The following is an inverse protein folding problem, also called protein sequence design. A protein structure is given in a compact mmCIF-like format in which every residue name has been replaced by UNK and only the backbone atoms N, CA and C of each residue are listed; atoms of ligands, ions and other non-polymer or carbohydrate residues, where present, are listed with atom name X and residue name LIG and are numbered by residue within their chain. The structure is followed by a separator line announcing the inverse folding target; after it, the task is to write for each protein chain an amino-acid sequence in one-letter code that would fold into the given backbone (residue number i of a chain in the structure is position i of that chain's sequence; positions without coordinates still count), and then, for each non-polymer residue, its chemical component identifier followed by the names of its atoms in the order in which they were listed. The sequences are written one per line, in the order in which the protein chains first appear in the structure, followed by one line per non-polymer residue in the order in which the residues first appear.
data_IF_708318054878
#
_entry.id   IF_708318054878
#
_cell.length_a   1.000
_cell.length_b   1.000
_cell.length_c   1.000
_cell.angle_alpha   90.00
_cell.angle_beta   90.00
_cell.angle_gamma   90.00
#
_symmetry.space_group_name_H-M   'P 1'
#
loop_
_entity.id
_entity.type
_entity.pdbx_description
1 polymer ?
#
# COMPACT_ATOMS: atom_id res chain seq x y z
N UNK A 1 -8.48 -23.53 2.58
CA UNK A 1 -8.33 -23.38 1.01
C UNK A 1 -9.90 -22.41 1.58
N UNK A 2 -9.74 -21.58 0.28
CA UNK A 2 -10.27 -20.23 0.21
C UNK A 2 -11.73 -20.86 0.50
N UNK A 3 -12.46 -22.05 -0.25
CA UNK A 3 -13.63 -22.22 -0.51
C UNK A 3 -14.20 -22.23 1.11
N UNK A 4 -13.86 -22.74 2.03
CA UNK A 4 -14.38 -22.74 3.48
C UNK A 4 -14.39 -21.64 4.39
N UNK A 5 -13.92 -20.46 3.54
CA UNK A 5 -14.35 -19.00 4.20
C UNK A 5 -14.53 -18.03 3.65
N UNK A 6 -15.40 -18.06 2.74
CA UNK A 6 -16.57 -17.16 1.90
C UNK A 6 -18.09 -17.94 2.15
N UNK A 7 -19.05 -16.53 2.07
CA UNK A 7 -20.40 -17.08 1.62
C UNK A 7 -20.57 -16.76 0.24
N UNK A 8 -19.81 -17.79 -0.76
CA UNK A 8 -19.89 -17.51 -1.76
C UNK A 8 -21.03 -18.91 -2.21
N UNK A 9 -21.48 -18.68 -3.31
CA UNK A 9 -22.83 -19.41 -3.84
C UNK A 9 -21.91 -20.93 -4.60
N UNK A 10 -21.20 -20.39 -5.13
CA UNK A 10 -20.00 -21.66 -5.81
C UNK A 10 -18.45 -21.08 -5.49
N UNK A 11 -17.49 -21.81 -5.76
CA UNK A 11 -16.15 -21.13 -6.36
C UNK A 11 -15.55 -22.11 -7.47
N UNK A 12 -14.87 -21.45 -8.59
CA UNK A 12 -14.91 -21.76 -9.50
C UNK A 12 -13.21 -21.71 -9.54
N UNK A 13 -12.81 -22.79 -9.95
CA UNK A 13 -10.90 -22.56 -10.04
C UNK A 13 -10.30 -23.37 -11.24
N UNK A 14 -9.12 -22.87 -11.64
CA UNK A 14 -8.02 -23.12 -12.96
C UNK A 14 -7.09 -24.39 -11.80
N UNK A 15 -6.94 -25.46 -12.49
CA UNK A 15 -5.49 -26.18 -11.87
C UNK A 15 -4.52 -26.87 -13.22
N UNK A 16 -3.38 -26.92 -13.19
CA UNK A 16 -2.49 -27.23 -13.21
C UNK A 16 -0.79 -26.65 -13.48
N UNK A 17 0.01 -27.28 -13.93
CA UNK A 17 1.37 -26.09 -13.24
C UNK A 17 1.54 -24.99 -14.45
N UNK A 18 0.47 -24.33 -15.09
CA UNK A 18 1.10 -23.45 -15.73
C UNK A 18 0.36 -22.69 -15.03
N UNK A 19 -0.37 -22.40 -14.51
CA UNK A 19 -1.09 -21.58 -13.24
C UNK A 19 -0.39 -21.03 -11.75
N UNK A 20 0.73 -22.29 -11.16
CA UNK A 20 1.67 -21.86 -10.89
C UNK A 20 2.52 -21.02 -10.12
N UNK A 21 2.82 -20.12 -11.15
CA UNK A 21 4.02 -18.85 -11.09
C UNK A 21 3.24 -18.27 -11.87
N UNK A 22 3.00 -16.68 -11.48
CA UNK A 22 2.40 -15.24 -11.55
C UNK A 22 3.23 -15.48 -12.97
N UNK A 23 2.12 -15.69 -14.30
CA UNK A 23 2.49 -15.59 -15.73
C UNK A 23 1.27 -14.27 -16.33
N UNK A 24 1.53 -13.49 -16.99
CA UNK A 24 0.50 -12.88 -17.88
C UNK A 24 -0.10 -13.75 -18.59
N UNK A 25 -0.17 -14.47 -19.28
CA UNK A 25 -0.24 -14.81 -20.61
C UNK A 25 -1.33 -16.03 -20.14
N UNK A 26 -1.08 -17.02 -18.55
CA UNK A 26 -1.74 -17.51 -18.58
C UNK A 26 -2.81 -17.18 -17.49
N UNK A 27 -2.38 -15.87 -16.53
CA UNK A 27 -3.40 -15.62 -15.62
C UNK A 27 -4.24 -14.99 -16.25
N UNK A 28 -4.06 -14.62 -17.45
CA UNK A 28 -5.15 -14.07 -18.45
C UNK A 28 -6.18 -14.76 -19.20
N UNK A 29 -5.41 -15.43 -20.03
CA UNK A 29 -6.92 -16.60 -20.32
C UNK A 29 -7.71 -17.35 -19.07
N UNK A 30 -6.60 -17.60 -17.77
CA UNK A 30 -7.42 -18.12 -16.46
C UNK A 30 -8.47 -17.19 -16.04
N UNK A 31 -8.48 -15.89 -16.44
CA UNK A 31 -9.17 -14.92 -15.36
C UNK A 31 -10.21 -14.47 -16.53
N UNK A 32 -9.71 -14.83 -18.36
CA UNK A 32 -11.31 -14.91 -19.16
C UNK A 32 -12.47 -15.84 -18.87
N UNK A 33 -11.63 -17.39 -18.92
CA UNK A 33 -12.26 -18.80 -18.71
C UNK A 33 -13.35 -18.78 -17.39
N UNK A 34 -12.71 -18.15 -16.83
CA UNK A 34 -13.81 -17.95 -15.17
C UNK A 34 -14.33 -17.20 -15.64
N UNK A 35 -14.43 -15.32 -16.27
CA UNK A 35 -15.73 -14.88 -16.23
C UNK A 35 -15.96 -15.28 -17.18
N UNK A 36 -15.76 -16.10 -17.94
CA UNK A 36 -17.06 -16.52 -19.09
C UNK A 36 -17.89 -17.61 -18.62
N UNK A 37 -17.13 -18.95 -17.62
CA UNK A 37 -18.02 -19.86 -16.94
C UNK A 37 -19.02 -19.06 -15.76
N UNK A 38 -18.55 -18.29 -15.30
CA UNK A 38 -19.46 -17.57 -14.39
C UNK A 38 -20.42 -16.05 -14.51
N UNK A 39 -20.12 -16.39 -16.28
CA UNK A 39 -21.51 -15.02 -16.88
C UNK A 39 -20.71 -14.16 -16.04
N UNK A 40 -20.17 -13.51 -15.48
CA UNK A 40 -19.85 -12.53 -14.53
C UNK A 40 -19.68 -11.06 -15.25
N UNK A 41 -20.90 -10.17 -15.20
CA UNK A 41 -21.32 -8.96 -14.95
C UNK A 41 -20.16 -8.12 -14.54
N UNK A 42 -20.05 -8.03 -12.71
CA UNK A 42 -19.14 -7.37 -12.22
C UNK A 42 -17.66 -8.05 -12.05
N UNK A 43 -16.96 -7.88 -11.81
CA UNK A 43 -15.45 -8.21 -11.34
C UNK A 43 -14.88 -7.67 -10.68
N UNK A 44 -14.82 -8.09 -9.46
CA UNK A 44 -13.62 -7.88 -8.17
C UNK A 44 -12.60 -8.40 -7.73
N UNK A 45 -11.46 -7.91 -7.70
CA UNK A 45 -10.16 -8.09 -7.58
C UNK A 45 -9.46 -7.17 -6.65
N UNK A 46 -8.24 -7.43 -5.83
CA UNK A 46 -7.81 -6.23 -5.32
C UNK A 46 -6.76 -5.85 -5.95
N UNK A 47 -6.24 -4.42 -6.02
CA UNK A 47 -5.15 -3.96 -6.69
C UNK A 47 -3.77 -4.27 -5.95
N UNK A 48 -3.62 -5.16 -6.76
CA UNK A 48 -2.61 -5.90 -6.69
C UNK A 48 -1.57 -5.77 -8.23
N UNK A 49 -0.46 -5.73 -8.20
CA UNK A 49 0.74 -5.57 -9.66
C UNK A 49 0.46 -6.85 -10.52
N UNK A 50 -0.10 -8.49 -9.98
CA UNK A 50 -0.79 -9.16 -10.70
C UNK A 50 -2.03 -9.02 -11.33
N UNK A 51 -2.96 -8.37 -10.45
CA UNK A 51 -4.20 -8.51 -10.86
C UNK A 51 -4.57 -7.39 -11.72
N UNK A 52 -3.85 -5.92 -11.35
CA UNK A 52 -3.97 -4.74 -12.67
C UNK A 52 -3.61 -5.28 -13.56
N UNK A 53 -2.34 -6.04 -13.87
CA UNK A 53 -1.97 -6.27 -15.14
C UNK A 53 -2.50 -7.61 -16.03
N UNK A 54 -3.24 -8.18 -15.34
CA UNK A 54 -4.45 -9.46 -15.98
C UNK A 54 -5.74 -8.74 -16.11
N UNK A 55 -5.86 -8.51 -15.05
CA UNK A 55 -7.91 -8.02 -15.15
C UNK A 55 -7.89 -6.88 -16.67
N UNK A 56 -7.17 -5.95 -17.09
CA UNK A 56 -6.87 -5.29 -17.95
C UNK A 56 -7.15 -5.85 -19.24
N UNK A 57 -6.22 -7.10 -19.42
CA UNK A 57 -6.52 -7.87 -20.60
C UNK A 57 -7.65 -9.10 -20.36
N UNK A 58 -8.45 -9.15 -19.47
CA UNK A 58 -9.65 -10.00 -19.78
C UNK A 58 -10.66 -9.07 -19.67
N UNK A 59 -10.94 -7.59 -19.31
CA UNK A 59 -11.91 -6.75 -19.36
C UNK A 59 -11.68 -6.57 -21.08
N UNK A 60 -10.71 -6.13 -21.88
CA UNK A 60 -10.73 -5.99 -22.92
C UNK A 60 -11.50 -7.33 -24.26
N UNK A 61 -10.34 -8.83 -23.73
CA UNK A 61 -10.82 -9.91 -24.74
C UNK A 61 -12.31 -10.24 -24.67
N UNK A 62 -13.02 -9.31 -23.30
CA UNK A 62 -14.21 -10.12 -22.94
C UNK A 62 -15.70 -8.73 -23.07
N UNK A 63 -14.75 -7.52 -23.60
CA UNK A 63 -15.34 -6.33 -24.20
C UNK A 63 -15.90 -5.49 -23.44
N UNK A 64 -15.65 -5.78 -22.34
CA UNK A 64 -15.88 -4.89 -20.62
C UNK A 64 -14.82 -3.59 -20.82
N UNK A 65 -14.78 -2.86 -19.11
CA UNK A 65 -14.37 -2.29 -19.09
C UNK A 65 -13.51 -2.67 -17.44
N UNK A 66 -12.44 -1.50 -17.30
CA UNK A 66 -12.02 -1.42 -16.47
C UNK A 66 -11.65 -0.56 -15.59
N UNK A 67 -12.02 -0.20 -14.21
CA UNK A 67 -11.88 1.05 -13.18
C UNK A 67 -10.99 0.09 -12.07
N UNK A 68 -9.27 1.33 -11.91
CA UNK A 68 -8.47 0.80 -10.79
C UNK A 68 -8.53 1.78 -9.49
N UNK A 69 -7.78 1.50 -9.09
CA UNK A 69 -7.83 2.28 -7.29
C UNK A 69 -9.04 2.81 -6.84
N UNK A 70 -10.15 1.75 -6.79
CA UNK A 70 -11.33 1.73 -6.40
C UNK A 70 -10.96 1.87 -4.74
N UNK A 71 -11.59 3.04 -4.31
CA UNK A 71 -11.55 2.93 -2.51
C UNK A 71 -13.11 2.30 -1.72
N UNK A 72 -14.43 2.24 -2.80
CA UNK A 72 -15.42 1.75 -2.29
C UNK A 72 -16.40 1.92 -3.18
N UNK A 73 -17.06 0.69 -2.74
CA UNK A 73 -18.43 0.83 -3.44
C UNK A 73 -19.46 1.08 -2.96
N UNK A 74 -20.64 1.43 -4.02
CA UNK A 74 -21.45 1.95 -3.59
C UNK A 74 -23.06 1.06 -2.84
N UNK A 75 -23.72 1.43 -2.46
CA UNK A 75 -24.82 0.43 -2.19
C UNK A 75 -26.49 0.34 -2.90
N UNK A 76 -26.23 1.39 -3.81
CA UNK A 76 -27.47 2.09 -4.65
C UNK A 76 -27.91 0.41 -5.17
N UNK A 77 -28.60 0.32 -6.00
CA UNK A 77 -29.26 -0.40 -6.79
C UNK A 77 -28.85 -0.44 -8.38
N UNK A 78 -28.38 0.84 -8.61
CA UNK A 78 -27.11 0.41 -9.58
C UNK A 78 -25.96 0.61 -9.20
N UNK A 79 -24.69 -0.46 -9.27
CA UNK A 79 -23.22 -0.29 -8.95
C UNK A 79 -22.58 1.14 -9.15
N UNK A 80 -22.35 1.50 -8.42
CA UNK A 80 -21.22 2.43 -8.19
C UNK A 80 -20.00 2.78 -7.73
N UNK A 81 -18.91 2.67 -8.08
CA UNK A 81 -17.46 2.97 -7.72
C UNK A 81 -16.81 4.09 -7.28
N UNK A 82 -16.20 4.35 -6.07
CA UNK A 82 -15.64 5.49 -5.61
C UNK A 82 -14.28 5.21 -6.14
N UNK A 83 -13.23 6.28 -6.42
CA UNK A 83 -11.97 5.94 -7.33
C UNK A 83 -11.05 7.29 -6.84
N UNK A 84 -9.90 7.12 -6.23
CA UNK A 84 -9.02 8.20 -6.50
C UNK A 84 -8.41 8.61 -8.50
N UNK A 85 -8.41 10.51 -8.26
CA UNK A 85 -7.81 10.55 -9.83
C UNK A 85 -6.70 11.50 -8.95
N UNK A 86 -5.79 12.28 -10.13
CA UNK A 86 -5.11 12.74 -10.20
C UNK A 86 -4.28 12.71 -9.12
N UNK A 87 -3.30 11.72 -8.54
CA UNK A 87 -2.92 11.78 -7.49
C UNK A 87 -3.51 11.66 -5.99
N UNK A 88 -4.72 11.09 -6.14
CA UNK A 88 -5.64 11.46 -4.93
C UNK A 88 -6.57 12.56 -4.40
N UNK A 89 -6.54 13.83 -5.28
CA UNK A 89 -6.61 15.05 -5.45
C UNK A 89 -7.99 15.12 -5.04
N UNK A 90 -8.90 14.23 -6.21
CA UNK A 90 -9.98 14.13 -6.80
C UNK A 90 -10.66 12.85 -6.31
N UNK A 91 -12.12 12.43 -5.49
CA UNK A 91 -12.41 10.98 -5.90
C UNK A 91 -13.83 11.69 -7.05
N UNK A 92 -13.94 10.14 -7.86
CA UNK A 92 -14.90 10.26 -8.49
C UNK A 92 -15.79 9.11 -8.30
N UNK A 93 -17.27 9.26 -8.41
CA UNK A 93 -18.15 8.27 -8.03
C UNK A 93 -18.34 8.23 -9.40
N UNK A 94 -18.36 6.95 -10.49
CA UNK A 94 -18.74 6.28 -11.36
C UNK A 94 -19.73 5.09 -11.16
N UNK A 95 -20.33 5.45 -12.64
CA UNK A 95 -21.04 4.18 -12.80
C UNK A 95 -21.45 3.77 -14.15
N UNK A 96 -21.27 2.70 -14.51
CA UNK A 96 -21.19 1.82 -15.99
C UNK A 96 -22.26 1.09 -16.74
N UNK A 97 -23.20 1.33 -17.18
CA UNK A 97 -23.38 0.23 -17.92
C UNK A 97 -23.42 -0.35 -18.51
N UNK A 98 -22.12 -0.66 -19.42
CA UNK A 98 -21.20 -1.64 -20.43
C UNK A 98 -21.05 -2.64 -19.08
N UNK A 99 -21.15 -4.19 -19.42
CA UNK A 99 -20.76 -5.48 -18.81
C UNK A 99 -19.74 -6.15 -19.67
N UNK A 100 -18.70 -7.13 -19.08
CA UNK A 100 -18.54 -7.00 -17.73
C UNK A 100 -17.65 -5.75 -17.42
N UNK A 101 -18.08 -5.13 -15.87
CA UNK A 101 -16.97 -4.03 -15.32
C UNK A 101 -16.50 -4.50 -14.17
N UNK A 102 -15.10 -4.39 -14.62
CA UNK A 102 -13.98 -4.85 -13.77
C UNK A 102 -13.58 -3.91 -12.67
N UNK A 103 -13.38 -3.97 -11.38
CA UNK A 103 -13.11 -3.11 -10.10
C UNK A 103 -11.72 -3.83 -9.59
N UNK A 104 -10.63 -2.94 -9.41
CA UNK A 104 -9.70 -2.95 -8.55
C UNK A 104 -9.55 -2.49 -7.63
N UNK A 105 -9.99 -2.89 -6.47
CA UNK A 105 -10.02 -2.47 -5.16
C UNK A 105 -8.31 -1.99 -4.16
N UNK A 106 -8.52 -1.13 -3.75
CA UNK A 106 -7.34 -0.66 -3.34
C UNK A 106 -7.62 -1.60 -1.90
N UNK A 107 -6.47 -1.82 -1.74
CA UNK A 107 -5.64 -2.71 -0.33
C UNK A 107 -6.17 -1.81 1.12
N UNK A 108 -6.77 -2.13 1.47
CA UNK A 108 -6.66 -1.69 3.38
C UNK A 108 -7.95 -0.79 3.16
N UNK A 109 -8.83 -0.52 2.30
CA UNK A 109 -9.91 0.39 2.58
C UNK A 109 -11.03 -0.34 2.48
N UNK A 110 -11.33 -1.34 3.12
CA UNK A 110 -12.57 -2.72 3.09
C UNK A 110 -12.00 -2.82 4.53
N UNK A 111 -12.75 -3.48 5.18
CA UNK A 111 -13.14 -4.17 6.31
C UNK A 111 -12.79 -5.52 6.08
N UNK A 112 -12.10 -6.42 7.33
CA UNK A 112 -12.43 -7.83 6.25
C UNK A 112 -13.62 -8.46 6.90
N UNK A 113 -13.69 -9.49 6.45
CA UNK A 113 -15.07 -10.60 6.42
C UNK A 113 -14.69 -11.07 8.03
N UNK A 114 -15.73 -11.09 8.45
CA UNK A 114 -15.34 -11.61 9.90
C UNK A 114 -16.58 -12.81 10.27
N UNK A 115 -17.41 -12.90 9.08
CA UNK A 115 -18.74 -13.27 9.22
C UNK A 115 -18.22 -15.15 9.27
N UNK A 116 -19.33 -15.91 9.13
CA UNK A 116 -19.48 -17.49 9.48
C UNK A 116 -18.94 -18.18 8.35
N UNK A 117 -17.74 -19.18 8.27
CA UNK A 117 -17.07 -19.76 6.85
C UNK A 117 -18.24 -20.95 6.11
N UNK A 118 -18.49 -20.47 5.39
CA UNK A 118 -19.14 -21.70 4.62
C UNK A 118 -18.56 -22.21 3.28
N UNK A 119 -18.45 -24.15 3.27
CA UNK A 119 -18.14 -24.49 2.67
C UNK A 119 -19.08 -24.61 1.01
N UNK A 120 -18.49 -24.26 -0.13
CA UNK A 120 -18.52 -23.82 -1.24
C UNK A 120 -18.33 -24.95 -2.11
N UNK A 121 -19.26 -25.56 -3.18
CA UNK A 121 -18.62 -26.40 -4.26
C UNK A 121 -17.53 -25.77 -4.91
N UNK A 122 -16.67 -26.74 -5.20
CA UNK A 122 -15.52 -26.08 -6.53
C UNK A 122 -15.50 -26.80 -7.54
N UNK A 123 -15.38 -25.91 -8.60
CA UNK A 123 -15.95 -26.64 -10.22
C UNK A 123 -14.71 -26.12 -11.03
N UNK A 124 -13.60 -27.12 -11.58
CA UNK A 124 -12.83 -26.95 -11.72
C UNK A 124 -13.17 -26.66 -13.60
N UNK A 125 -12.15 -24.91 -13.89
CA UNK A 125 -12.84 -24.56 -15.38
C UNK A 125 -11.31 -25.13 -16.28
N UNK A 126 -11.55 -25.36 -17.14
CA UNK A 126 -10.35 -26.36 -18.39
C UNK A 126 -10.54 -24.75 -19.38
N UNK A 127 -8.96 -24.17 -19.57
CA UNK A 127 -8.42 -23.41 -19.72
C UNK A 127 -7.84 -23.57 -21.19
N UNK A 128 -8.04 -22.92 -22.31
CA UNK A 128 -7.25 -23.58 -23.33
C UNK A 128 -6.05 -21.95 -23.28
N UNK A 129 -4.76 -22.66 -22.83
CA UNK A 129 -3.67 -21.78 -22.76
C UNK A 129 -3.38 -21.25 -24.39
N UNK A 130 -3.25 -19.98 -24.23
CA UNK A 130 -2.01 -19.76 -26.12
C UNK A 130 -1.02 -20.12 -25.57
N UNK A 131 0.23 -20.27 -26.40
CA UNK A 131 1.32 -20.27 -26.12
C UNK A 131 2.20 -19.62 -25.55
N UNK A 132 2.86 -20.17 -24.64
CA UNK A 132 3.36 -19.50 -23.37
C UNK A 132 5.00 -19.08 -24.18
N UNK A 133 5.36 -17.94 -23.88
CA UNK A 133 6.24 -17.31 -24.60
C UNK A 133 7.70 -17.06 -23.87
N UNK A 134 6.92 -17.17 -22.45
CA UNK A 134 7.93 -16.43 -21.14
C UNK A 134 7.74 -17.59 -20.23
N UNK A 135 9.39 -17.89 -19.39
CA UNK A 135 9.00 -18.38 -18.08
C UNK A 135 9.45 -17.28 -16.84
N UNK A 136 9.07 -18.38 -15.68
CA UNK A 136 9.51 -17.67 -14.36
C UNK A 136 10.64 -18.34 -13.59
N UNK A 137 11.75 -17.99 -13.78
CA UNK A 137 12.65 -19.03 -13.33
C UNK A 137 13.48 -18.75 -11.59
N UNK A 138 12.24 -17.67 -11.22
CA UNK A 138 12.42 -17.44 -9.72
C UNK A 138 11.88 -16.22 -9.42
N UNK A 139 12.08 -16.20 -8.13
CA UNK A 139 11.96 -14.39 -7.22
C UNK A 139 13.26 -13.83 -6.86
N UNK A 140 12.80 -12.89 -7.06
CA UNK A 140 14.06 -11.93 -5.75
C UNK A 140 13.39 -10.95 -4.95
N UNK A 141 13.56 -11.41 -3.55
CA UNK A 141 13.22 -10.63 -2.48
C UNK A 141 14.08 -9.60 -2.76
N UNK A 142 13.88 -8.25 -2.08
CA UNK A 142 14.47 -7.21 -2.10
C UNK A 142 15.34 -7.39 -0.99
N UNK A 143 16.39 -7.12 -0.02
CA UNK A 143 17.16 -7.41 0.86
C UNK A 143 16.42 -6.31 1.74
N UNK A 144 16.72 -6.28 3.23
CA UNK A 144 16.04 -5.75 4.16
C UNK A 144 16.03 -4.31 3.82
N UNK A 145 17.90 -3.96 3.94
CA UNK A 145 18.55 -2.47 3.46
C UNK A 145 18.04 -1.98 2.14
N UNK A 146 17.20 -2.79 1.13
CA UNK A 146 17.10 -2.46 -0.33
C UNK A 146 15.05 -1.88 0.08
N UNK A 147 14.71 -2.41 0.91
CA UNK A 147 13.33 -1.91 1.34
C UNK A 147 12.62 -0.72 0.95
N UNK A 148 11.33 -0.48 0.33
CA UNK A 148 10.98 0.54 -0.30
C UNK A 148 9.75 0.40 0.80
N UNK A 149 8.48 1.69 0.53
CA UNK A 149 7.62 1.53 1.56
C UNK A 149 6.41 0.37 1.37
N UNK A 150 6.75 -0.63 2.30
CA UNK A 150 5.88 -2.11 2.09
C UNK A 150 4.30 -1.94 1.86
N UNK A 151 3.75 -2.15 1.29
CA UNK A 151 2.13 -2.27 1.24
C UNK A 151 1.39 -3.35 2.32
N UNK A 152 2.26 -3.86 3.13
CA UNK A 152 1.84 -5.21 3.77
C UNK A 152 1.51 -4.55 5.11
N UNK A 153 2.17 -3.82 5.89
CA UNK A 153 2.75 -2.98 7.04
C UNK A 153 1.42 -2.03 7.37
N UNK A 154 0.62 -2.29 8.60
CA UNK A 154 0.19 -2.00 8.87
C UNK A 154 0.30 -0.53 9.34
N UNK A 155 1.70 0.10 9.91
CA UNK A 155 2.06 1.68 10.55
C UNK A 155 2.92 1.81 9.20
N UNK A 156 2.92 3.07 9.12
CA UNK A 156 4.23 3.79 8.21
C UNK A 156 4.82 4.91 9.09
N UNK A 157 5.86 4.40 9.58
CA UNK A 157 6.97 5.23 10.41
C UNK A 157 7.34 6.41 8.86
N UNK A 158 7.20 8.00 9.26
CA UNK A 158 8.03 8.67 8.23
C UNK A 158 8.39 9.65 9.09
N UNK A 159 10.05 9.08 8.57
CA UNK A 159 11.23 10.39 9.09
C UNK A 159 11.10 11.57 7.97
N UNK A 160 11.33 12.58 9.19
CA UNK A 160 11.65 13.77 8.70
C UNK A 160 13.03 14.74 8.92
N UNK A 161 13.29 15.37 8.12
CA UNK A 161 14.83 15.71 8.33
C UNK A 161 15.52 16.43 9.27
N UNK A 162 14.58 16.68 10.70
CA UNK A 162 14.96 17.18 12.28
C UNK A 162 15.93 15.99 12.55
N UNK A 163 15.85 14.65 11.64
CA UNK A 163 16.61 13.57 12.65
C UNK A 163 18.33 13.84 11.95
N UNK A 164 18.45 14.52 10.79
CA UNK A 164 19.82 15.13 10.44
C UNK A 164 20.37 16.26 10.35
N UNK A 165 19.39 17.10 11.67
CA UNK A 165 19.34 18.48 11.49
C UNK A 165 20.32 18.56 13.25
N UNK A 166 20.97 19.37 13.85
CA UNK A 166 21.71 19.97 14.80
C UNK A 166 20.78 19.85 15.85
N UNK A 167 20.56 18.96 16.91
CA UNK A 167 19.82 19.56 17.95
C UNK A 167 20.07 20.35 18.97
N UNK A 168 19.41 20.57 20.13
CA UNK A 168 19.94 21.48 21.38
C UNK A 168 21.46 21.93 21.50
N UNK A 169 21.60 20.85 21.61
CA UNK A 169 23.38 20.67 22.08
C UNK A 169 24.50 20.96 21.11
N UNK A 170 23.73 21.42 19.91
CA UNK A 170 24.06 22.32 18.96
C UNK A 170 24.90 20.84 17.44
N UNK A 171 24.94 19.63 17.83
CA UNK A 171 25.63 18.22 18.09
C UNK A 171 24.40 18.18 16.99
N UNK A 172 25.08 17.12 15.43
CA UNK A 172 24.02 16.30 14.93
C UNK A 172 24.31 14.76 15.53
N UNK A 173 22.89 14.07 15.78
CA UNK A 173 23.49 12.62 16.18
C UNK A 173 22.86 11.50 15.01
N UNK A 174 23.41 11.59 13.61
CA UNK A 174 22.55 10.35 12.46
C UNK A 174 22.96 8.99 13.16
N UNK A 175 23.83 9.00 14.26
CA UNK A 175 23.78 7.39 14.60
C UNK A 175 23.12 7.01 15.66
N UNK A 176 22.90 7.79 16.64
CA UNK A 176 21.37 7.49 17.35
C UNK A 176 20.41 7.86 16.78
N UNK A 177 20.24 8.68 15.33
CA UNK A 177 19.09 8.51 15.47
C UNK A 177 18.92 7.22 14.07
N UNK A 178 19.70 6.58 13.37
CA UNK A 178 19.67 5.44 13.20
C UNK A 178 19.09 4.27 13.73
N UNK A 179 20.01 4.20 15.07
CA UNK A 179 19.64 3.41 15.86
C UNK A 179 18.29 3.46 16.45
N UNK A 180 17.74 4.72 16.30
CA UNK A 180 16.09 4.58 17.19
C UNK A 180 15.38 4.63 15.92
N UNK A 181 15.01 4.61 15.03
CA UNK A 181 14.65 4.26 13.99
C UNK A 181 14.73 2.73 13.51
N UNK A 182 15.95 1.77 13.43
CA UNK A 182 15.99 0.90 12.79
C UNK A 182 15.41 0.01 14.27
N UNK A 183 15.43 0.54 15.30
CA UNK A 183 15.01 -0.35 16.70
C UNK A 183 13.83 -0.67 16.68
N UNK A 184 13.35 0.47 16.43
CA UNK A 184 11.36 0.80 16.05
C UNK A 184 10.94 0.04 15.05
N UNK A 185 11.53 -0.02 13.81
CA UNK A 185 11.13 -0.60 12.30
C UNK A 185 11.22 -2.57 13.20
N UNK A 186 12.23 -2.69 13.47
CA UNK A 186 12.12 -4.37 14.08
C UNK A 186 11.42 -4.85 14.83
N UNK A 187 10.97 -4.01 15.88
CA UNK A 187 10.29 -4.41 17.17
C UNK A 187 8.22 -4.05 16.31
N UNK A 188 8.06 -2.97 15.45
CA UNK A 188 7.07 -2.83 15.42
C UNK A 188 6.47 -3.49 14.23
N UNK A 189 7.38 -3.88 13.34
CA UNK A 189 7.61 -4.72 12.15
C UNK A 189 6.82 -3.22 10.68
N UNK A 190 6.89 -1.94 11.27
CA UNK A 190 6.50 -0.87 11.00
C UNK A 190 7.30 -0.75 8.92
N UNK A 191 6.22 0.01 7.98
CA UNK A 191 7.49 0.34 7.31
C UNK A 191 8.14 1.99 7.16
N UNK A 192 9.13 2.11 6.60
CA UNK A 192 9.53 2.99 6.45
C UNK A 192 9.23 3.84 5.56
N UNK A 193 8.81 5.21 5.98
CA UNK A 193 9.20 6.51 4.58
C UNK A 193 9.96 7.66 5.01
N UNK A 194 10.07 8.71 4.36
CA UNK A 194 10.56 9.75 4.68
C UNK A 194 10.49 10.82 4.16
N UNK A 195 10.38 12.11 4.97
CA UNK A 195 9.70 13.98 3.98
C UNK A 195 11.02 13.71 2.67
N UNK A 196 10.99 14.42 1.90
CA UNK A 196 11.30 15.13 0.61
C UNK A 196 12.68 15.49 0.97
N UNK A 197 12.68 16.49 1.83
CA UNK A 197 13.82 16.88 2.87
C UNK A 197 15.31 15.87 2.98
N UNK A 198 14.87 15.09 4.11
CA UNK A 198 15.96 13.99 4.62
C UNK A 198 16.74 13.44 3.37
N UNK A 199 15.75 12.99 2.22
CA UNK A 199 16.37 12.52 1.45
C UNK A 199 16.95 13.07 0.64
N UNK A 200 16.88 14.65 0.33
CA UNK A 200 17.34 15.05 -0.77
C UNK A 200 19.08 15.86 -0.39
N UNK A 201 18.91 15.68 1.40
CA UNK A 201 20.39 16.52 1.76
C UNK A 201 21.65 16.20 1.45
N UNK A 202 21.48 14.19 1.17
CA UNK A 202 22.53 14.17 0.67
C UNK A 202 23.41 14.41 -0.75
N UNK A 203 22.50 15.04 -1.51
CA UNK A 203 22.84 15.71 -2.51
C UNK A 203 23.13 17.04 -2.43
N UNK A 204 22.84 17.63 -0.97
CA UNK A 204 23.93 18.99 -0.36
C UNK A 204 24.67 19.23 0.62
N UNK A 205 25.43 17.58 0.40
CA UNK A 205 27.11 17.63 1.73
C UNK A 205 26.28 17.53 2.76
N UNK A 206 24.75 17.90 3.56
CA UNK A 206 24.48 17.08 4.97
C UNK A 206 24.65 15.52 5.12
N UNK A 207 24.89 15.60 6.76
CA UNK A 207 24.88 14.33 7.18
C UNK A 207 23.52 13.68 6.78
N UNK A 208 23.37 12.39 6.42
CA UNK A 208 22.19 11.76 5.96
C UNK A 208 22.07 10.26 6.74
N UNK A 209 21.16 9.54 6.42
CA UNK A 209 20.67 8.16 6.78
C UNK A 209 21.08 6.87 5.75
N UNK A 210 21.89 6.48 5.93
CA UNK A 210 22.35 5.76 4.39
C UNK A 210 21.54 4.53 4.43
N UNK A 211 20.62 4.50 4.88
CA UNK A 211 19.48 3.20 4.84
C UNK A 211 18.12 4.44 4.13
N UNK A 212 17.94 5.62 3.73
CA UNK A 212 17.07 5.95 3.42
C UNK A 212 17.20 6.36 1.95
N UNK A 213 16.56 6.54 0.90
CA UNK A 213 16.82 6.80 -0.42
C UNK A 213 15.40 7.28 -0.70
N UNK A 214 15.44 7.85 -2.14
CA UNK A 214 14.24 8.78 -2.79
C UNK A 214 13.19 7.62 -3.07
N UNK A 215 13.28 6.38 -2.71
CA UNK A 215 12.29 4.99 -2.71
C UNK A 215 11.52 5.25 -1.34
N UNK A 216 12.02 5.74 -0.39
CA UNK A 216 11.60 5.90 0.78
C UNK A 216 10.64 7.10 0.90
N UNK A 217 10.78 8.08 0.14
CA UNK A 217 10.03 9.35 0.18
C UNK A 217 8.01 8.99 0.20
N UNK A 218 7.38 9.54 0.96
CA UNK A 218 5.99 9.14 1.22
C UNK A 218 5.78 10.35 0.14
N UNK A 219 4.97 9.74 -1.17
CA UNK A 219 3.90 10.67 -2.12
C UNK A 219 4.46 11.07 -2.90
N UNK A 220 5.55 10.90 -3.38
CA UNK A 220 6.28 11.70 -4.56
C UNK A 220 5.87 11.78 -5.69
N UNK A 221 5.68 10.04 -6.10
CA UNK A 221 4.93 9.89 -7.35
C UNK A 221 3.05 9.45 -7.25
N UNK A 222 2.66 9.52 -6.21
CA UNK A 222 1.21 8.79 -6.22
C UNK A 222 1.66 7.50 -5.66
N UNK A 223 2.36 6.84 -5.97
CA UNK A 223 2.60 5.37 -5.88
C UNK A 223 2.73 4.60 -4.05
N UNK A 224 2.52 5.49 -3.08
CA UNK A 224 2.72 5.19 -2.03
C UNK A 224 1.88 4.47 -1.86
N UNK A 225 1.78 3.20 -1.21
CA UNK A 225 0.41 2.33 -0.79
C UNK A 225 0.26 3.32 0.58
N UNK A 226 -1.54 2.25 0.69
CA UNK A 226 -1.72 3.22 2.25
C UNK A 226 -1.71 2.17 3.50
N UNK A 227 -1.46 2.90 4.13
CA UNK A 227 -1.75 2.23 5.17
C UNK A 227 -2.64 2.67 6.52
N UNK A 228 -3.03 2.07 7.30
CA UNK A 228 -3.82 2.27 8.46
C UNK A 228 -3.50 3.34 9.21
N UNK A 229 -2.24 3.53 9.45
CA UNK A 229 -1.48 4.40 10.84
C UNK A 229 -0.21 4.85 10.04
N UNK A 230 0.11 5.89 10.56
CA UNK A 230 1.51 6.39 10.21
C UNK A 230 1.99 7.42 11.44
N UNK A 231 3.45 7.35 11.56
CA UNK A 231 3.76 8.06 12.77
C UNK A 231 4.99 9.08 12.34
N UNK A 232 5.03 10.50 11.94
CA UNK A 232 5.67 11.22 11.41
C UNK A 232 6.45 11.60 12.68
N UNK A 233 7.47 11.75 12.44
CA UNK A 233 9.02 12.26 13.68
C UNK A 233 9.91 13.20 13.27
N UNK A 234 10.33 14.09 13.46
CA UNK A 234 11.37 15.22 13.31
C UNK A 234 10.63 16.17 12.18
N UNK A 235 9.50 16.27 12.23
CA UNK A 235 9.10 17.33 11.35
C UNK A 235 9.46 18.81 11.43
N UNK A 236 10.46 19.39 11.30
CA UNK A 236 11.05 20.80 11.51
C UNK A 236 10.51 21.93 10.37
N UNK A 237 9.32 22.25 10.55
CA UNK A 237 8.60 23.38 9.74
C UNK A 237 8.71 22.77 8.02
N UNK A 238 9.26 21.27 7.82
CA UNK A 238 9.21 20.97 6.12
C UNK A 238 7.92 20.82 6.24
N UNK A 239 7.48 21.31 4.58
CA UNK A 239 6.25 21.00 4.29
C UNK A 239 6.01 19.76 3.30
N UNK A 240 4.75 18.50 4.17
CA UNK A 240 4.79 17.42 3.57
C UNK A 240 4.00 17.40 2.44
N UNK A 241 4.46 16.54 1.45
CA UNK A 241 3.66 16.19 0.09
C UNK A 241 2.36 16.04 0.38
N UNK A 242 1.70 16.90 -0.17
CA UNK A 242 -0.10 17.13 0.43
C UNK A 242 -0.29 15.71 0.16
N UNK A 243 0.17 15.02 -0.78
CA UNK A 243 -0.57 13.78 -1.01
C UNK A 243 0.28 12.32 -0.64
N UNK A 244 1.30 12.51 0.27
CA UNK A 244 1.61 12.05 1.10
C UNK A 244 0.73 11.36 2.31
N UNK A 245 -0.02 12.53 2.64
CA UNK A 245 -0.88 12.15 3.89
C UNK A 245 -2.02 11.80 3.82
N UNK A 246 -2.87 11.43 2.27
CA UNK A 246 -4.30 10.93 2.08
C UNK A 246 -3.95 9.72 1.52
N UNK A 247 -2.33 8.97 1.44
CA UNK A 247 -2.43 7.76 2.04
C UNK A 247 -2.59 7.05 3.29
N UNK A 248 -2.35 7.46 4.49
CA UNK A 248 -2.12 7.47 5.99
C UNK A 248 -3.61 7.49 6.24
N UNK A 249 -4.52 6.89 6.93
CA UNK A 249 -5.43 7.13 7.92
C UNK A 249 -5.35 7.43 8.98
N UNK A 250 -5.34 6.90 10.23
CA UNK A 250 -4.94 7.68 11.60
C UNK A 250 -3.71 8.37 11.69
N UNK A 251 -3.61 9.68 11.77
CA UNK A 251 -2.16 9.87 11.55
C UNK A 251 -1.32 10.80 12.83
N UNK A 252 -0.46 10.14 13.16
CA UNK A 252 0.32 11.02 14.45
C UNK A 252 1.55 12.03 14.15
N UNK A 253 1.68 12.52 14.94
CA UNK A 253 2.96 13.47 14.37
C UNK A 253 3.59 13.68 15.85
N UNK A 254 5.39 13.53 15.76
CA UNK A 254 6.19 14.25 17.00
C UNK A 254 6.81 15.20 16.44
N UNK A 255 6.64 16.34 16.79
CA UNK A 255 7.50 17.57 16.55
C UNK A 255 7.64 18.32 17.61
N UNK A 256 8.94 18.95 17.29
CA UNK A 256 9.55 20.40 18.50
C UNK A 256 8.68 21.80 18.28
N UNK A 257 8.34 21.66 16.76
CA UNK A 257 7.96 22.55 16.54
C UNK A 257 6.46 22.80 17.03
N UNK A 258 6.18 23.44 17.67
CA UNK A 258 4.36 23.55 18.25
C UNK A 258 3.64 24.58 16.97
N UNK A 259 4.17 25.15 15.84
CA UNK A 259 3.85 25.69 14.89
C UNK A 259 3.93 25.03 13.30
N UNK A 260 4.67 23.74 13.28
CA UNK A 260 4.82 22.97 12.43
C UNK A 260 3.49 23.12 11.48
N UNK A 261 3.58 23.68 10.46
CA UNK A 261 2.35 23.80 9.42
C UNK A 261 1.86 22.16 8.97
N UNK A 262 2.83 21.18 9.17
CA UNK A 262 2.54 19.73 8.58
C UNK A 262 2.01 19.17 9.48
N UNK A 263 2.18 19.13 10.45
CA UNK A 263 1.87 18.44 12.06
C UNK A 263 0.61 19.17 12.34
N UNK A 264 0.17 20.39 12.45
CA UNK A 264 -0.44 21.33 12.41
C UNK A 264 -1.94 20.53 11.52
N UNK A 265 -2.17 20.98 10.65
CA UNK A 265 -2.67 21.07 9.28
C UNK A 265 -2.95 19.56 9.22
N UNK A 266 -2.22 18.40 9.19
CA UNK A 266 -2.41 17.41 8.59
C UNK A 266 -2.14 16.11 9.34
N UNK A 267 -1.70 16.28 10.67
CA UNK A 267 -2.33 15.39 11.83
C UNK A 267 -3.34 14.69 12.61
N UNK A 268 -4.11 13.75 13.16
CA UNK A 268 -4.82 13.56 13.87
C UNK A 268 -4.70 14.03 14.90
N UNK A 269 -3.37 13.56 15.70
CA UNK A 269 -3.12 13.86 16.97
C UNK A 269 -1.36 14.33 16.75
N UNK A 270 -1.19 15.63 17.39
CA UNK A 270 0.13 16.37 17.40
C UNK A 270 1.29 15.86 18.58
N UNK A 271 1.61 15.51 19.29
CA UNK A 271 2.87 15.32 20.15
C UNK A 271 3.66 16.73 20.18
N UNK A 272 3.74 17.39 20.68
CA UNK A 272 4.89 18.61 21.14
C UNK A 272 5.90 17.65 22.11
N UNK A 273 7.18 17.17 21.11
CA UNK A 273 8.32 16.41 21.91
C UNK A 273 9.44 16.88 21.22
N UNK A 274 10.11 16.05 21.56
CA UNK A 274 11.89 15.70 21.42
C UNK A 274 11.86 14.32 21.07
N UNK A 275 11.97 13.99 19.26
CA UNK A 275 11.28 12.38 18.69
C UNK A 275 12.38 11.52 19.24
N UNK A 276 13.97 11.89 19.74
CA UNK A 276 15.06 11.47 20.00
C UNK A 276 14.83 10.27 21.52
N UNK A 277 14.43 11.59 22.13
CA UNK A 277 13.84 11.07 23.88
C UNK A 277 12.61 10.14 23.95
N UNK A 278 11.20 10.55 23.00
CA UNK A 278 10.10 9.90 22.79
C UNK A 278 9.87 8.74 22.39
N UNK A 279 11.33 8.51 21.01
CA UNK A 279 11.49 6.94 20.06
C UNK A 279 12.02 6.52 20.92
N UNK A 280 13.01 7.06 21.87
CA UNK A 280 13.76 6.23 22.93
C UNK A 280 13.37 5.43 23.83
N UNK A 281 12.04 6.45 24.78
CA UNK A 281 11.21 5.61 25.59
C UNK A 281 10.16 4.41 24.78
N UNK A 282 9.16 4.98 23.48
CA UNK A 282 8.83 3.83 22.81
C UNK A 282 9.21 2.63 22.25
N UNK A 283 10.60 2.45 22.30
CA UNK A 283 11.34 1.46 21.64
C UNK A 283 11.60 0.41 23.19
N UNK A 284 12.35 1.37 24.36
CA UNK A 284 12.26 0.43 25.32
C UNK A 284 10.72 0.19 26.01
N UNK A 285 9.59 0.34 26.08
CA UNK A 285 8.00 0.23 26.12
C UNK A 285 7.76 -1.04 25.21
N UNK A 286 7.92 -1.25 24.02
CA UNK A 286 7.88 -1.99 23.10
C UNK A 286 8.66 -3.48 23.16
N UNK A 287 10.46 -3.13 23.32
CA UNK A 287 10.77 -4.49 23.40
C UNK A 287 10.47 -5.29 24.69
N UNK A 288 9.36 -4.64 25.98
CA UNK A 288 9.54 -5.47 27.26
C UNK A 288 7.71 -5.69 26.86
N UNK A 289 7.01 -5.48 25.87
CA UNK A 289 5.39 -6.16 25.35
C UNK A 289 6.09 -6.98 24.39
#
# INVERSE_FOLDING_TARGET
SLSKGLPCVKVLAVAGSAFAQPRFASDAAACESLCRAAQATIVLAPQSSRFARVMAAAAHRLGGFIDTHVTSLGESESPEAMRWFYRQRIEAVLTRTARPWFLLLDCGTNVPFTGESAAAPVEIIQVNLPMLRTEVTGFRSPKQDEQTIRPDAKLLFVAGAGWTKKQPDGAVHTVEAAKLILDFLHVSGASLGSSKSLVDHGGEGHSVLPFLTHLNQVGQTGSTPRHAKGLSTCCQGEEPHVVGWRVIGERRAISLDPNCGWARGKADVVYIADAFQVMAKVNQKLAKA
#
